data_IF_771564283279
#
_entry.id   IF_771564283279
#
_cell.length_a   1.000
_cell.length_b   1.000
_cell.length_c   1.000
_cell.angle_alpha   90.00
_cell.angle_beta   90.00
_cell.angle_gamma   90.00
#
_symmetry.space_group_name_H-M   'P 1'
#
loop_
_entity.id
_entity.type
_entity.pdbx_description
1 polymer ?
#
# COMPACT_ATOMS: atom_id res chain seq x y z
N UNK A 1 5.41 -11.35 0.60
CA UNK A 1 3.96 -10.72 0.40
C UNK A 1 4.07 -10.36 -1.21
N UNK A 2 5.24 -9.79 -1.47
CA UNK A 2 4.71 -8.63 -2.74
C UNK A 2 4.73 -9.88 -3.85
N UNK A 3 5.40 -10.93 -4.38
CA UNK A 3 5.43 -12.00 -5.15
C UNK A 3 4.00 -12.75 -4.88
N UNK A 4 3.64 -12.75 -3.90
CA UNK A 4 2.39 -14.13 -4.09
C UNK A 4 1.03 -12.99 -4.06
N UNK A 5 0.73 -12.04 -4.16
CA UNK A 5 0.29 -10.66 -3.95
C UNK A 5 0.14 -10.50 -5.37
N UNK A 6 1.43 -10.30 -6.43
CA UNK A 6 1.19 -9.86 -7.70
C UNK A 6 0.59 -10.75 -8.65
N UNK A 7 0.77 -11.76 -7.74
CA UNK A 7 0.18 -13.10 -8.78
C UNK A 7 -1.09 -13.05 -8.76
N UNK A 8 -1.68 -12.46 -7.44
CA UNK A 8 -2.65 -12.88 -7.16
C UNK A 8 -3.75 -11.54 -7.64
N UNK A 9 -2.89 -10.45 -8.08
CA UNK A 9 -4.03 -9.07 -8.93
C UNK A 9 -3.78 -9.84 -10.10
N UNK A 10 -2.51 -10.35 -10.74
CA UNK A 10 -2.35 -10.80 -12.10
C UNK A 10 -3.52 -11.92 -12.25
N UNK A 11 -4.34 -12.37 -11.45
CA UNK A 11 -5.16 -13.40 -11.90
C UNK A 11 -6.56 -13.07 -11.29
N UNK A 12 -7.20 -11.43 -11.01
CA UNK A 12 -8.05 -10.84 -10.69
C UNK A 12 -8.18 -10.16 -12.07
N UNK A 13 -7.10 -9.34 -12.59
CA UNK A 13 -7.10 -9.20 -13.80
C UNK A 13 -7.32 -9.83 -15.14
N UNK A 14 -6.70 -11.08 -14.83
CA UNK A 14 -7.25 -11.64 -16.17
C UNK A 14 -9.24 -12.39 -15.67
N UNK A 15 -9.39 -12.42 -14.72
CA UNK A 15 -10.82 -12.15 -14.57
C UNK A 15 -11.40 -11.27 -14.52
N UNK A 16 -10.94 -9.97 -15.22
CA UNK A 16 -11.44 -8.54 -15.38
C UNK A 16 -12.38 -8.08 -13.70
N UNK A 17 -11.91 -8.50 -12.59
CA UNK A 17 -12.00 -7.73 -11.43
C UNK A 17 -10.94 -6.45 -11.21
N UNK A 18 -11.07 -5.70 -12.18
CA UNK A 18 -10.51 -4.61 -12.08
C UNK A 18 -10.45 -3.20 -10.60
N UNK A 19 -12.01 -3.29 -10.59
CA UNK A 19 -12.20 -2.76 -9.32
C UNK A 19 -11.40 -3.09 -8.08
N UNK A 20 -11.06 -4.23 -7.70
CA UNK A 20 -10.15 -5.33 -6.61
C UNK A 20 -8.66 -5.10 -6.91
N UNK A 21 -8.21 -4.54 -7.81
CA UNK A 21 -6.67 -4.65 -8.06
C UNK A 21 -6.38 -3.67 -7.69
N UNK A 22 -6.63 -2.15 -7.39
CA UNK A 22 -6.22 -1.11 -6.84
C UNK A 22 -6.14 -1.32 -5.25
N UNK A 23 -6.96 -2.25 -4.17
CA UNK A 23 -7.26 -2.14 -2.92
C UNK A 23 -6.43 -3.83 -2.79
N UNK A 24 -6.16 -4.72 -3.12
CA UNK A 24 -5.50 -5.87 -3.68
C UNK A 24 -4.07 -5.27 -3.69
N UNK A 25 -3.12 -4.31 -4.30
CA UNK A 25 -2.11 -3.72 -4.22
C UNK A 25 -1.64 -2.93 -3.32
N UNK A 26 -2.59 -2.29 -2.53
CA UNK A 26 -1.90 -1.34 -1.75
C UNK A 26 -1.98 -2.40 0.06
N UNK A 27 -2.57 -3.24 0.12
CA UNK A 27 -2.40 -4.01 1.10
C UNK A 27 -1.33 -5.32 0.76
N UNK A 28 -1.08 -5.84 0.20
CA UNK A 28 0.13 -6.22 -0.94
C UNK A 28 1.43 -5.61 -0.40
N UNK A 29 1.51 -4.81 -0.92
CA UNK A 29 2.63 -3.55 -0.59
C UNK A 29 2.87 -3.27 0.87
N UNK A 30 1.57 -2.78 1.66
CA UNK A 30 1.65 -2.80 2.95
C UNK A 30 2.26 -3.71 3.83
N UNK A 31 2.18 -5.05 3.66
CA UNK A 31 2.42 -6.28 4.22
C UNK A 31 3.66 -6.40 3.75
N UNK A 32 4.48 -5.94 2.57
CA UNK A 32 5.67 -6.09 1.95
C UNK A 32 6.56 -4.94 2.75
N UNK A 33 5.78 -4.12 3.14
CA UNK A 33 6.82 -2.57 3.76
C UNK A 33 6.94 -3.24 5.41
N UNK A 34 5.54 -3.93 5.69
CA UNK A 34 5.52 -4.24 7.14
C UNK A 34 6.50 -5.70 7.37
N UNK A 35 6.62 -6.35 6.39
CA UNK A 35 7.61 -7.80 6.46
C UNK A 35 9.59 -6.56 6.46
N UNK A 36 9.86 -5.74 5.81
CA UNK A 36 10.62 -5.25 4.92
C UNK A 36 11.22 -4.77 6.54
N UNK A 37 10.05 -3.96 6.94
CA UNK A 37 10.61 -2.88 8.35
C UNK A 37 11.16 -3.56 9.54
N UNK A 38 10.70 -5.05 9.34
CA UNK A 38 11.66 -5.49 10.54
C UNK A 38 13.06 -5.93 10.54
N UNK A 39 13.49 -5.38 9.38
CA UNK A 39 15.15 -5.21 9.13
C UNK A 39 15.73 -4.07 8.73
N UNK A 40 14.77 -2.95 8.83
CA UNK A 40 15.06 -1.03 8.12
C UNK A 40 13.80 -0.52 9.17
N UNK A 41 14.19 0.48 9.81
CA UNK A 41 14.13 1.31 10.42
C UNK A 41 12.53 1.48 10.99
N UNK A 42 11.78 1.51 12.21
CA UNK A 42 10.84 1.42 12.41
C UNK A 42 9.35 2.10 11.72
N UNK A 43 10.06 3.70 11.53
CA UNK A 43 9.04 4.57 10.63
C UNK A 43 8.15 3.79 9.72
N UNK A 44 9.45 2.62 8.86
CA UNK A 44 8.62 2.39 7.75
C UNK A 44 7.27 1.26 7.83
N UNK A 45 7.47 0.67 8.70
CA UNK A 45 5.96 -0.19 9.65
C UNK A 45 5.08 0.58 9.64
N UNK A 46 4.90 1.87 9.62
CA UNK A 46 3.97 2.60 10.46
C UNK A 46 3.21 3.20 8.75
N UNK A 47 4.22 3.28 7.61
CA UNK A 47 3.63 3.53 6.66
C UNK A 47 2.98 2.17 5.80
N UNK A 48 3.66 1.13 6.14
CA UNK A 48 3.24 -0.32 5.63
C UNK A 48 1.71 -0.59 6.45
N UNK A 49 1.86 0.26 7.42
CA UNK A 49 0.09 -0.22 8.15
C UNK A 49 -0.82 0.78 7.60
N UNK A 50 -0.73 1.84 7.66
CA UNK A 50 -1.81 2.85 7.00
C UNK A 50 -1.83 2.55 5.63
N UNK A 51 -0.98 2.26 4.66
CA UNK A 51 -1.35 1.46 3.43
C UNK A 51 -1.73 0.00 3.35
N UNK A 52 -2.11 -0.93 4.76
CA UNK A 52 -3.41 -2.36 4.77
C UNK A 52 -4.33 -1.15 5.39
N UNK A 53 -4.48 -0.51 5.95
CA UNK A 53 -5.96 0.17 6.50
C UNK A 53 -6.59 0.89 5.54
N UNK A 54 -6.17 1.70 4.66
CA UNK A 54 -6.12 2.31 3.28
C UNK A 54 -6.71 0.97 2.04
N UNK A 55 -6.02 0.41 2.34
CA UNK A 55 -6.46 -0.78 1.04
C UNK A 55 -7.83 -1.78 1.43
N UNK A 56 -7.74 -2.15 3.16
CA UNK A 56 -8.87 -2.72 3.15
C UNK A 56 -10.13 -1.65 3.36
N UNK A 57 -9.99 -0.52 3.50
CA UNK A 57 -11.28 0.50 3.44
C UNK A 57 -11.48 0.44 1.69
N UNK A 58 -10.71 0.77 1.20
CA UNK A 58 -10.62 0.47 -0.30
C UNK A 58 -11.04 -0.95 -0.72
N UNK A 59 -10.89 -1.76 -0.28
CA UNK A 59 -12.04 -3.12 -0.50
C UNK A 59 -13.63 -2.69 0.15
N UNK A 60 -13.70 -2.32 0.55
CA UNK A 60 -14.95 -2.23 1.16
C UNK A 60 -16.02 -1.10 0.45
N UNK A 61 -15.15 -0.24 -0.26
CA UNK A 61 -16.11 0.66 -1.48
C UNK A 61 -15.27 0.53 -3.09
N UNK A 62 -15.79 -0.87 -3.42
CA UNK A 62 -15.96 -1.13 -5.07
C UNK A 62 -16.08 -0.18 -5.89
N UNK A 63 -15.63 0.60 -6.23
CA UNK A 63 -15.38 1.97 -7.42
C UNK A 63 -14.69 3.21 -6.90
N UNK A 64 -14.38 3.41 -5.41
CA UNK A 64 -13.41 4.37 -4.90
C UNK A 64 -11.94 3.63 -4.87
N UNK A 65 -11.85 2.89 -5.36
CA UNK A 65 -10.35 1.92 -5.17
C UNK A 65 -9.07 2.96 -6.00
N UNK A 66 -9.62 3.17 -6.90
CA UNK A 66 -8.52 4.23 -7.70
C UNK A 66 -8.37 5.67 -6.99
N UNK A 67 -8.93 5.93 -6.63
CA UNK A 67 -9.01 7.20 -5.50
C UNK A 67 -7.90 6.83 -4.41
N UNK A 68 -8.24 5.75 -3.61
CA UNK A 68 -7.78 5.73 -2.41
C UNK A 68 -6.36 5.22 -2.66
N UNK A 69 -6.08 4.29 -4.19
CA UNK A 69 -4.98 3.59 -4.74
C UNK A 69 -4.00 5.04 -4.82
N UNK A 70 -4.19 6.02 -5.45
CA UNK A 70 -3.82 7.89 -5.76
C UNK A 70 -3.46 8.20 -4.46
N UNK A 71 -3.97 8.28 -3.28
CA UNK A 71 -4.03 8.51 -2.13
C UNK A 71 -3.11 7.90 -1.47
N UNK A 72 -2.47 6.50 -1.42
CA UNK A 72 -2.36 5.57 -0.96
C UNK A 72 -0.72 5.58 -1.13
N UNK A 73 -0.69 5.35 -2.71
CA UNK A 73 0.73 5.89 -3.49
C UNK A 73 1.44 7.17 -3.58
N UNK A 74 0.49 8.01 -3.81
CA UNK A 74 0.73 9.39 -4.03
C UNK A 74 0.95 10.06 -3.09
N UNK A 75 -0.05 10.78 -2.11
CA UNK A 75 0.39 11.32 -1.13
C UNK A 75 0.59 10.76 0.33
N UNK A 76 0.47 9.74 0.74
CA UNK A 76 1.04 9.02 1.95
C UNK A 76 2.31 8.91 1.40
N UNK A 77 2.58 8.12 0.66
CA UNK A 77 4.52 8.33 0.16
C UNK A 77 4.93 9.91 0.13
N UNK A 78 4.45 10.54 -0.34
CA UNK A 78 5.27 11.77 -0.38
C UNK A 78 4.80 12.95 1.17
N UNK A 79 4.18 12.51 1.98
CA UNK A 79 4.57 12.98 3.57
C UNK A 79 4.79 12.18 4.21
N UNK A 80 5.17 10.83 3.67
CA UNK A 80 6.25 10.04 4.93
C UNK A 80 7.74 10.35 4.19
N UNK A 81 8.09 10.49 2.69
CA UNK A 81 9.57 11.27 2.36
C UNK A 81 9.90 12.50 2.80
N UNK A 82 8.71 13.26 3.28
CA UNK A 82 8.65 14.93 3.66
C UNK A 82 9.22 14.41 5.26
N UNK A 83 8.62 13.52 6.00
CA UNK A 83 8.77 13.56 7.59
C UNK A 83 10.33 12.75 7.72
N UNK A 84 10.83 11.70 6.80
CA UNK A 84 11.61 11.08 6.98
C UNK A 84 13.10 12.23 6.65
N UNK A 85 13.02 12.72 5.73
CA UNK A 85 13.65 14.10 5.50
C UNK A 85 14.09 15.04 6.87
N UNK A 86 13.07 15.26 7.05
CA UNK A 86 12.85 16.34 8.74
C UNK A 86 13.49 15.77 9.45
N UNK A 87 13.58 14.02 10.19
CA UNK A 87 14.05 13.10 10.99
C UNK A 87 15.68 12.87 10.81
N UNK A 88 16.07 12.51 9.92
CA UNK A 88 17.60 12.14 9.43
C UNK A 88 18.17 13.43 9.10
N UNK A 89 17.81 14.56 9.06
CA UNK A 89 18.46 15.83 8.50
C UNK A 89 18.57 16.95 9.59
N UNK A 90 18.05 16.44 10.71
CA UNK A 90 17.52 17.62 12.09
C UNK A 90 18.36 17.40 13.26
#
# INVERSE_FOLDING_TARGET
PLITGGLLIAIFITRGYLGIVAPASLIFYGLALVAASNYTFGVVKYLGILQIALGLIAALLPGYGLLFWALGFGVLHIIYGSIMYYKYDG
#
